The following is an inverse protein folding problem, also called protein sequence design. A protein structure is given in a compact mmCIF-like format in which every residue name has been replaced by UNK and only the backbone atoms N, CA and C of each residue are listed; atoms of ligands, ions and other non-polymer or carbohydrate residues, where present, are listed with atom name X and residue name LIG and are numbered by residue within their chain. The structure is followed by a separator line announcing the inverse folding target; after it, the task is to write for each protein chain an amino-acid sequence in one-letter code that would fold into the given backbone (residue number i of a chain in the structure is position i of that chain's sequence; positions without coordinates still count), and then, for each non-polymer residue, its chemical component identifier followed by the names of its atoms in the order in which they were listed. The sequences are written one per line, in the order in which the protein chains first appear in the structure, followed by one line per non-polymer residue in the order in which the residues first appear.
data_IF_678718421074
#
_entry.id   IF_678718421074
#
_cell.length_a   1.000
_cell.length_b   1.000
_cell.length_c   1.000
_cell.angle_alpha   90.00
_cell.angle_beta   90.00
_cell.angle_gamma   90.00
#
_symmetry.space_group_name_H-M   'P 1'
#
loop_
_entity.id
_entity.type
_entity.pdbx_description
1 polymer ?
#
# COMPACT_ATOMS: atom_id res chain seq x y z
N UNK A 1 23.40 -4.40 0.13
CA UNK A 1 22.23 -3.63 0.82
C UNK A 1 20.75 -3.84 -0.06
N UNK A 2 19.84 -4.02 0.39
CA UNK A 2 18.73 -4.28 0.06
C UNK A 2 18.05 -2.90 -0.88
N UNK A 3 18.37 -2.68 -1.90
CA UNK A 3 17.23 -1.94 -2.78
C UNK A 3 16.06 -1.37 -2.15
N UNK A 4 16.01 0.47 -2.32
CA UNK A 4 14.66 0.66 -1.69
C UNK A 4 13.47 0.55 -3.18
N UNK A 5 12.38 0.33 -2.53
CA UNK A 5 11.34 0.38 -3.94
C UNK A 5 10.61 1.33 -3.57
N UNK A 6 9.91 1.92 -5.18
CA UNK A 6 9.00 2.94 -5.45
C UNK A 6 8.01 1.99 -6.02
N UNK A 7 6.53 2.31 -5.86
CA UNK A 7 5.69 1.57 -5.62
C UNK A 7 4.18 2.47 -6.39
N UNK A 8 4.34 2.78 -7.07
CA UNK A 8 2.58 2.75 -7.85
C UNK A 8 1.35 2.49 -7.04
N UNK A 9 0.37 3.05 -6.56
CA UNK A 9 -0.89 2.55 -6.06
C UNK A 9 -2.01 3.06 -6.64
N UNK A 10 -3.01 2.07 -6.69
CA UNK A 10 -4.38 2.72 -8.25
C UNK A 10 -5.54 2.22 -7.02
N UNK A 11 -6.15 3.12 -6.76
CA UNK A 11 -7.67 2.34 -6.27
C UNK A 11 -8.59 2.26 -7.30
N UNK A 12 -8.86 1.37 -7.35
CA UNK A 12 -9.26 0.91 -8.18
C UNK A 12 -11.28 0.32 -7.99
N UNK A 13 -11.88 1.25 -8.87
CA UNK A 13 -13.75 1.24 -8.20
C UNK A 13 -14.13 0.83 -9.75
N UNK A 14 -15.12 -0.24 -9.76
CA UNK A 14 -16.03 -1.15 -11.34
C UNK A 14 -14.98 -1.05 -11.53
N UNK A 15 -13.55 -1.67 -11.77
CA UNK A 15 -12.83 -2.18 -12.86
C UNK A 15 -12.30 -0.31 -13.42
N UNK A 16 -11.75 0.42 -12.87
CA UNK A 16 -11.41 1.50 -13.29
C UNK A 16 -10.76 2.42 -12.23
N UNK A 17 -9.72 2.77 -12.68
CA UNK A 17 -8.46 3.61 -11.72
C UNK A 17 -9.27 4.65 -11.84
N UNK A 18 -9.44 5.57 -9.88
CA UNK A 18 -9.89 6.62 -9.86
C UNK A 18 -9.15 6.97 -8.91
N UNK A 19 -9.43 8.59 -9.14
CA UNK A 19 -8.46 9.38 -7.65
C UNK A 19 -9.48 10.25 -7.24
N UNK A 20 -9.20 10.42 -6.01
CA UNK A 20 -10.66 11.48 -4.88
C UNK A 20 -9.61 11.92 -4.25
N UNK A 21 -9.69 13.15 -3.85
CA UNK A 21 -9.29 13.60 -2.26
C UNK A 21 -10.12 12.79 -1.08
N UNK A 22 -9.76 12.62 -0.01
CA UNK A 22 -10.20 11.21 1.42
C UNK A 22 -11.59 10.87 0.19
N UNK A 23 -11.52 10.19 -0.61
CA UNK A 23 -12.55 9.44 -1.59
C UNK A 23 -13.75 9.90 -2.25
N UNK A 24 -13.48 11.27 -1.83
CA UNK A 24 -14.51 11.94 -2.34
C UNK A 24 -14.25 12.87 -4.12
N UNK A 25 -15.41 12.86 -4.66
CA UNK A 25 -15.24 13.98 -5.95
C UNK A 25 -13.95 12.80 -6.57
N UNK A 26 -14.37 11.31 -6.61
CA UNK A 26 -13.87 10.47 -7.98
C UNK A 26 -13.52 10.76 -9.15
N UNK A 27 -12.00 10.99 -9.69
CA UNK A 27 -11.89 11.31 -11.26
C UNK A 27 -11.42 10.17 -11.88
N UNK A 28 -11.88 9.37 -12.86
CA UNK A 28 -11.30 8.52 -13.86
C UNK A 28 -9.92 8.59 -14.26
N UNK A 29 -9.19 7.75 -13.99
CA UNK A 29 -7.66 7.52 -13.99
C UNK A 29 -7.56 6.91 -15.12
N UNK A 30 -8.19 6.14 -15.54
CA UNK A 30 -7.89 4.80 -17.10
C UNK A 30 -8.03 3.78 -16.25
N UNK A 31 -7.75 2.57 -17.41
CA UNK A 31 -7.69 1.03 -17.27
C UNK A 31 -6.36 0.64 -16.32
N UNK A 32 -6.59 -0.59 -15.33
CA UNK A 32 -5.60 -0.25 -14.21
C UNK A 32 -4.74 -0.57 -14.76
N UNK A 33 -4.92 -1.80 -16.20
CA UNK A 33 -3.13 -2.29 -16.56
C UNK A 33 -2.86 -1.94 -17.52
N UNK A 34 -3.03 -0.63 -18.40
CA UNK A 34 -2.80 0.27 -19.21
C UNK A 34 -1.87 1.07 -18.26
N UNK A 35 -2.43 1.37 -17.56
CA UNK A 35 -1.74 1.91 -16.45
C UNK A 35 -0.33 1.63 -15.53
N UNK A 36 -0.87 -0.15 -15.34
CA UNK A 36 0.21 -0.56 -14.74
C UNK A 36 1.38 -0.48 -15.59
N UNK A 37 1.48 -0.88 -17.00
CA UNK A 37 1.95 -1.05 -18.04
C UNK A 37 3.32 0.25 -18.31
N UNK A 38 2.32 1.02 -17.89
CA UNK A 38 3.22 2.49 -18.10
C UNK A 38 3.85 2.39 -17.09
N UNK A 39 3.59 2.30 -15.52
CA UNK A 39 4.27 2.03 -14.15
C UNK A 39 5.82 1.10 -14.63
N UNK A 40 5.26 -0.26 -15.29
CA UNK A 40 6.47 -1.36 -15.79
C UNK A 40 7.55 -0.72 -16.36
N UNK A 41 7.16 -0.33 -17.90
CA UNK A 41 7.94 0.59 -18.50
C UNK A 41 9.08 1.71 -17.98
N UNK A 42 8.32 2.36 -17.10
CA UNK A 42 9.25 3.65 -16.06
C UNK A 42 10.24 2.59 -14.65
N UNK A 43 9.94 1.14 -14.95
CA UNK A 43 10.64 0.48 -13.68
C UNK A 43 9.96 0.61 -12.65
N UNK A 44 9.04 0.56 -12.13
CA UNK A 44 8.45 0.35 -10.97
C UNK A 44 8.90 -0.72 -10.37
N UNK A 45 9.19 -0.87 -9.33
CA UNK A 45 9.44 -2.41 -8.27
C UNK A 45 7.98 -3.03 -8.09
N UNK A 46 7.05 -2.62 -7.76
CA UNK A 46 5.64 -3.33 -7.71
C UNK A 46 4.79 -2.66 -8.18
N UNK A 47 3.90 -2.64 -8.17
CA UNK A 47 2.41 -1.98 -8.44
C UNK A 47 1.38 -2.31 -7.15
N UNK A 48 0.39 -1.85 -6.83
CA UNK A 48 -0.71 -2.21 -5.68
C UNK A 48 -2.10 -1.31 -6.27
N UNK A 49 -2.97 -2.55 -6.25
CA UNK A 49 -3.69 -2.36 -6.84
C UNK A 49 -5.30 -2.25 -5.55
N UNK A 50 -5.77 -1.73 -4.98
CA UNK A 50 -6.27 -0.98 -4.26
C UNK A 50 -8.23 -1.12 -4.45
N UNK A 51 -8.93 -2.74 -4.56
CA UNK A 51 -10.26 -2.42 -4.88
C UNK A 51 -11.22 -1.66 -3.28
N UNK A 52 -11.26 -0.47 -3.74
CA UNK A 52 -12.49 -0.02 -3.00
C UNK A 52 -14.38 -0.07 -3.46
N UNK A 53 -14.32 -0.99 -4.20
CA UNK A 53 -15.84 -1.20 -4.37
C UNK A 53 -15.79 -2.16 -3.13
N UNK A 54 -17.36 -1.72 -2.62
CA UNK A 54 -17.77 -2.42 -1.62
C UNK A 54 -18.59 -3.51 -1.65
N UNK A 55 -18.64 -3.89 -3.25
CA UNK A 55 -20.06 -5.53 -3.31
C UNK A 55 -19.41 -6.50 -3.90
N UNK A 56 -20.44 -7.79 -4.04
CA UNK A 56 -20.20 -9.15 -4.52
C UNK A 56 -19.58 -8.75 -6.02
N UNK A 57 -20.15 -7.80 -6.48
CA UNK A 57 -20.01 -7.84 -7.90
C UNK A 57 -18.50 -7.16 -8.55
N UNK A 58 -17.97 -6.02 -7.51
CA UNK A 58 -16.54 -5.84 -7.52
C UNK A 58 -15.75 -6.65 -7.51
N UNK A 59 -15.92 -7.79 -6.69
CA UNK A 59 -14.71 -9.19 -6.54
C UNK A 59 -14.80 -10.02 -8.08
N UNK A 60 -15.86 -9.85 -8.48
CA UNK A 60 -15.66 -10.70 -9.74
C UNK A 60 -14.62 -9.99 -10.81
N UNK A 61 -14.89 -8.50 -10.95
CA UNK A 61 -14.27 -7.63 -11.51
C UNK A 61 -12.39 -7.23 -11.44
N UNK A 62 -12.39 -8.14 -9.67
CA UNK A 62 -11.16 -7.47 -9.44
C UNK A 62 -10.26 -9.06 -9.88
N UNK A 63 -10.49 -10.16 -9.83
CA UNK A 63 -10.70 -11.11 -10.13
C UNK A 63 -9.75 -11.12 -11.11
N UNK A 64 -10.89 -10.94 -12.91
CA UNK A 64 -10.36 -10.64 -13.72
C UNK A 64 -9.26 -9.42 -13.82
N UNK A 65 -9.66 -8.71 -13.23
CA UNK A 65 -8.64 -7.51 -13.14
C UNK A 65 -6.92 -7.93 -12.69
N UNK A 66 -7.05 -8.86 -11.84
CA UNK A 66 -5.96 -9.70 -11.47
C UNK A 66 -4.90 -10.66 -12.24
N UNK A 67 -6.30 -11.55 -13.38
CA UNK A 67 -5.85 -12.18 -14.31
C UNK A 67 -5.51 -11.92 -15.48
N UNK A 68 -6.03 -10.23 -15.94
CA UNK A 68 -5.37 -9.79 -17.19
C UNK A 68 -3.49 -9.29 -16.70
N UNK A 69 -3.75 -8.57 -15.56
CA UNK A 69 -2.37 -8.12 -15.15
C UNK A 69 -1.59 -9.22 -14.64
N UNK A 70 -1.57 -10.25 -14.44
CA UNK A 70 -0.49 -11.66 -14.52
C UNK A 70 0.09 -11.87 -15.83
N UNK A 71 -0.76 -11.59 -16.58
CA UNK A 71 -0.72 -12.08 -18.44
C UNK A 71 0.14 -11.39 -18.80
N UNK A 72 0.47 -9.71 -18.55
CA UNK A 72 0.44 -8.32 -19.06
C UNK A 72 1.56 -7.50 -18.74
N UNK A 73 1.97 -7.99 -16.92
CA UNK A 73 2.78 -7.31 -16.54
C UNK A 73 3.81 -8.53 -15.89
N UNK A 74 5.08 -7.02 -15.64
CA UNK A 74 6.53 -8.25 -15.70
C UNK A 74 7.00 -7.86 -14.12
N UNK A 75 6.61 -6.85 -13.54
CA UNK A 75 6.62 -6.56 -12.02
C UNK A 75 5.76 -7.26 -10.98
N UNK A 76 5.93 -7.29 -9.70
CA UNK A 76 5.29 -7.87 -8.74
C UNK A 76 3.88 -7.04 -8.16
N UNK A 77 3.13 -7.78 -8.19
CA UNK A 77 2.04 -6.57 -7.86
C UNK A 77 1.16 -7.76 -6.59
N UNK A 78 0.37 -6.39 -5.80
CA UNK A 78 -0.57 -6.78 -4.72
C UNK A 78 -1.92 -6.39 -4.81
N UNK A 79 -2.67 -7.00 -4.45
CA UNK A 79 -4.14 -6.37 -4.76
C UNK A 79 -4.59 -6.33 -3.27
N UNK A 80 -5.41 -5.13 -2.89
CA UNK A 80 -5.75 -4.95 -1.90
C UNK A 80 -7.62 -4.70 -1.36
N UNK A 81 -8.34 -4.81 -1.00
CA UNK A 81 -9.67 -4.44 -0.84
C UNK A 81 -10.56 -5.54 0.01
N UNK A 82 -11.64 -5.86 0.72
CA UNK A 82 -12.70 -6.92 0.07
C UNK A 82 -12.41 -8.33 0.56
N UNK A 83 -11.14 -8.41 0.90
CA UNK A 83 -10.64 -10.17 1.33
C UNK A 83 -11.47 -10.39 3.04
N UNK A 84 -12.21 -11.63 2.78
CA UNK A 84 -12.37 -11.90 4.49
C UNK A 84 -11.98 -13.13 5.04
N UNK A 85 -11.31 -13.78 4.04
CA UNK A 85 -11.11 -15.37 4.22
C UNK A 85 -10.32 -15.59 3.70
N UNK A 86 -9.20 -16.74 3.96
CA UNK A 86 -8.41 -17.40 3.64
C UNK A 86 -8.73 -18.44 1.89
N UNK A 87 -9.87 -18.23 1.98
CA UNK A 87 -10.50 -18.81 0.25
C UNK A 87 -10.55 -17.39 -0.59
N UNK A 88 -11.09 -16.48 -0.07
CA UNK A 88 -10.70 -15.09 -0.66
C UNK A 88 -9.54 -14.96 -1.62
N UNK A 89 -8.63 -14.78 -0.47
CA UNK A 89 -7.10 -15.07 -0.31
C UNK A 89 -6.67 -15.92 -1.60
N UNK A 90 -7.27 -17.43 -1.12
CA UNK A 90 -6.49 -18.19 -2.33
C UNK A 90 -7.16 -17.88 -3.74
N UNK A 91 -8.54 -17.06 -3.62
CA UNK A 91 -8.53 -16.68 -4.94
C UNK A 91 -7.93 -16.04 -5.68
N UNK A 92 -7.57 -14.98 -5.19
CA UNK A 92 -7.00 -13.96 -5.51
C UNK A 92 -5.14 -14.30 -6.10
N UNK A 93 -4.62 -14.81 -5.31
CA UNK A 93 -3.33 -15.84 -5.46
C UNK A 93 -3.17 -16.68 -6.99
N UNK A 94 -4.22 -17.33 -7.02
CA UNK A 94 -4.64 -17.99 -8.04
C UNK A 94 -4.83 -17.33 -9.04
N UNK A 95 -5.50 -16.18 -9.30
CA UNK A 95 -5.48 -15.24 -10.14
C UNK A 95 -4.64 -14.88 -10.84
N UNK A 96 -3.61 -14.87 -10.25
CA UNK A 96 -1.97 -14.39 -10.27
C UNK A 96 -1.45 -13.66 -9.58
N UNK A 97 -2.25 -13.00 -8.56
CA UNK A 97 -1.43 -11.93 -7.69
C UNK A 97 -0.05 -12.51 -6.62
N UNK A 98 1.06 -11.79 -7.02
CA UNK A 98 2.32 -12.11 -6.12
C UNK A 98 2.31 -11.67 -4.29
N UNK A 99 1.13 -11.04 -4.17
CA UNK A 99 0.65 -10.42 -2.75
C UNK A 99 -0.49 -10.42 -2.21
N UNK A 100 -1.32 -10.60 -1.40
CA UNK A 100 -2.53 -9.11 -1.23
C UNK A 100 -2.50 -9.03 0.00
N UNK A 101 -3.16 -7.77 0.08
CA UNK A 101 -3.33 -6.49 1.41
C UNK A 101 -4.44 -6.70 1.99
N UNK A 102 -4.70 -7.14 3.08
CA UNK A 102 -5.58 -7.05 4.32
C UNK A 102 -5.80 -6.05 5.94
N UNK A 103 -6.93 -5.45 5.85
CA UNK A 103 -6.92 -4.58 6.79
C UNK A 103 -7.75 -4.43 7.94
N UNK A 104 -9.21 -3.94 7.29
CA UNK A 104 -10.40 -4.35 8.79
C UNK A 104 -10.82 -5.74 8.92
N UNK A 105 -10.45 -6.90 7.63
CA UNK A 105 -10.55 -8.45 8.23
C UNK A 105 -10.13 -8.86 9.15
N UNK A 106 -8.23 -8.16 9.25
CA UNK A 106 -7.63 -8.84 10.06
C UNK A 106 -7.28 -8.10 11.05
N UNK A 107 -8.43 -7.11 11.25
CA UNK A 107 -8.49 -5.97 12.82
C UNK A 107 -9.56 -7.14 13.30
N UNK A 108 -10.56 -7.20 12.56
CA UNK A 108 -11.53 -8.29 13.16
C UNK A 108 -11.09 -9.72 13.62
N UNK A 109 -10.55 -10.24 12.82
CA UNK A 109 -9.98 -11.83 13.01
C UNK A 109 -8.88 -11.41 12.59
N UNK A 110 -7.38 -11.35 14.10
CA UNK A 110 -6.19 -11.64 13.56
C UNK A 110 -5.82 -12.85 13.14
N UNK A 111 -6.63 -14.02 13.26
CA UNK A 111 -6.48 -15.39 13.01
C UNK A 111 -5.82 -15.60 11.65
N UNK A 112 -7.00 -14.41 10.63
CA UNK A 112 -7.04 -14.32 9.65
C UNK A 112 -5.14 -14.25 8.71
N UNK A 113 -4.47 -13.05 9.73
CA UNK A 113 -2.89 -13.04 8.69
C UNK A 113 -2.14 -14.54 9.03
N UNK A 114 -2.50 -15.12 10.24
CA UNK A 114 -1.53 -16.45 10.61
C UNK A 114 -1.88 -18.02 9.72
N UNK A 115 -3.34 -17.89 9.06
CA UNK A 115 -3.57 -18.97 8.90
C UNK A 115 -3.46 -18.42 6.91
N UNK A 116 -3.16 -17.01 6.72
CA UNK A 116 -3.28 -17.01 5.23
C UNK A 116 -1.54 -17.02 5.23
N UNK A 117 -0.84 -16.96 5.99
CA UNK A 117 0.73 -16.60 6.07
C UNK A 117 1.31 -18.25 6.24
N UNK A 118 0.35 -19.16 7.02
CA UNK A 118 0.68 -20.11 7.10
C UNK A 118 0.53 -21.03 5.31
N UNK A 119 -0.46 -20.82 4.83
CA UNK A 119 -1.33 -21.43 3.69
C UNK A 119 -0.17 -20.93 2.45
N UNK A 120 0.08 -19.64 2.40
CA UNK A 120 0.95 -19.22 1.11
C UNK A 120 2.11 -18.28 1.26
N UNK A 121 2.82 -18.28 2.34
CA UNK A 121 3.84 -17.81 2.79
C UNK A 121 4.03 -16.43 3.30
N UNK A 122 4.83 -16.16 4.05
CA UNK A 122 4.58 -14.40 4.83
C UNK A 122 4.60 -13.73 3.62
N UNK A 123 5.63 -13.48 2.82
CA UNK A 123 5.41 -12.76 1.45
C UNK A 123 4.33 -12.43 0.88
N UNK A 124 3.30 -13.40 0.79
CA UNK A 124 2.41 -12.76 0.41
C UNK A 124 0.92 -12.13 0.78
N UNK A 125 1.38 -12.16 2.28
CA UNK A 125 0.54 -11.23 2.80
C UNK A 125 1.36 -9.80 3.98
N UNK A 126 0.63 -9.17 2.41
CA UNK A 126 0.45 -7.49 3.13
C UNK A 126 -0.54 -6.97 4.39
N UNK A 127 0.06 -6.48 5.70
CA UNK A 127 -1.09 -6.01 6.46
C UNK A 127 -1.22 -4.34 6.42
N UNK A 128 -2.18 -3.90 5.38
CA UNK A 128 -2.75 -2.61 5.51
C UNK A 128 -3.15 -1.99 7.03
N UNK A 129 -2.37 -0.73 7.28
CA UNK A 129 -2.63 0.15 8.33
C UNK A 129 -2.97 1.59 8.37
N UNK A 130 -4.28 1.81 7.99
CA UNK A 130 -4.34 3.71 8.02
C UNK A 130 -4.58 3.57 9.47
N UNK A 131 -3.66 4.90 9.64
CA UNK A 131 -3.08 5.38 11.05
C UNK A 131 -3.80 6.55 11.03
N UNK A 132 -4.10 7.23 12.33
CA UNK A 132 -4.71 8.56 12.82
C UNK A 132 -4.07 9.00 13.79
N UNK A 133 -3.21 10.24 13.92
CA UNK A 133 -2.74 10.84 15.12
C UNK A 133 -4.01 11.16 16.10
N UNK A 134 -3.38 10.75 17.34
CA UNK A 134 -4.33 11.39 18.75
C UNK A 134 -4.28 12.38 18.89
N UNK A 135 -5.17 13.31 19.07
CA UNK A 135 -4.98 14.63 19.20
C UNK A 135 -4.96 14.93 20.76
N UNK A 136 -3.91 16.03 20.28
CA UNK A 136 -2.91 16.15 21.97
C UNK A 136 -1.76 15.12 21.96
N UNK A 137 -2.02 14.05 21.80
CA UNK A 137 -0.25 13.51 21.70
C UNK A 137 -0.19 13.26 20.96
N UNK A 138 1.00 13.76 20.12
CA UNK A 138 2.15 13.75 18.86
C UNK A 138 3.08 12.28 18.20
N UNK A 139 3.08 11.31 19.68
CA UNK A 139 3.32 10.19 19.68
C UNK A 139 2.76 9.23 19.58
N UNK A 140 1.24 9.19 19.52
CA UNK A 140 0.54 8.17 19.45
C UNK A 140 -0.65 8.32 18.30
N UNK A 141 -0.35 6.99 17.76
CA UNK A 141 -1.57 7.09 16.32
C UNK A 141 -3.11 6.08 16.14
N UNK A 142 -3.39 5.73 16.36
CA UNK A 142 -4.71 4.53 16.12
C UNK A 142 -5.18 4.32 14.61
N UNK A 143 -5.27 2.53 14.76
CA UNK A 143 -5.50 2.46 13.70
C UNK A 143 -7.03 2.27 12.89
N UNK A 144 -7.61 2.90 11.67
CA UNK A 144 -8.84 3.18 11.19
C UNK A 144 -8.90 2.11 10.29
N UNK A 145 -10.56 1.67 10.15
CA UNK A 145 -10.99 0.81 9.14
C UNK A 145 -12.23 1.31 7.99
N UNK A 146 -12.82 0.61 7.59
CA UNK A 146 -13.17 0.36 6.69
C UNK A 146 -13.48 1.93 5.98
N UNK A 147 -12.41 2.36 5.30
CA UNK A 147 -11.66 2.96 4.65
C UNK A 147 -11.66 4.13 5.26
N UNK A 148 -10.80 4.63 6.46
CA UNK A 148 -10.83 5.23 7.63
C UNK A 148 -11.78 6.21 8.10
N UNK A 149 -13.25 5.48 7.95
CA UNK A 149 -14.29 5.70 8.44
C UNK A 149 -14.43 5.38 9.86
N UNK A 150 -13.93 4.40 9.95
CA UNK A 150 -14.11 3.86 11.74
C UNK A 150 -12.76 3.68 12.97
N UNK A 151 -13.04 4.59 13.93
CA UNK A 151 -11.77 4.46 14.62
C UNK A 151 -11.76 2.79 15.48
N UNK A 152 -10.62 2.15 15.74
CA UNK A 152 -10.54 1.40 16.14
C UNK A 152 -10.79 0.97 17.56
N UNK A 153 -9.78 2.34 18.29
CA UNK A 153 -9.09 2.32 19.81
C UNK A 153 -7.93 1.06 19.43
N UNK A 154 -7.54 1.04 18.72
CA UNK A 154 -5.96 0.35 18.76
C UNK A 154 -4.75 0.81 18.54
N UNK A 155 -3.29 0.65 19.13
CA UNK A 155 -2.28 1.51 18.92
C UNK A 155 -2.02 0.95 17.68
N UNK A 156 -1.79 1.74 16.64
CA UNK A 156 -0.61 1.76 15.64
C UNK A 156 0.66 0.93 15.36
N UNK A 157 1.35 1.17 16.51
CA UNK A 157 2.42 0.41 17.04
C UNK A 157 2.31 -0.89 17.09
N UNK A 158 1.05 -0.93 18.37
CA UNK A 158 1.07 -2.21 18.63
C UNK A 158 0.89 -3.84 17.72
N UNK A 159 -0.25 -2.60 16.75
CA UNK A 159 -1.15 -3.54 15.88
C UNK A 159 -0.17 -3.89 14.48
N UNK A 160 0.79 -3.18 13.92
CA UNK A 160 2.25 -3.60 13.57
C UNK A 160 2.74 -4.38 14.00
N UNK A 161 3.15 -4.08 15.46
CA UNK A 161 3.77 -5.47 15.89
C UNK A 161 3.20 -6.90 16.08
N UNK A 162 2.15 -6.92 16.14
CA UNK A 162 0.98 -8.15 16.29
C UNK A 162 0.69 -8.84 14.80
N UNK A 163 0.49 -7.77 13.83
CA UNK A 163 0.79 -8.15 12.43
C UNK A 163 1.93 -8.49 12.16
N UNK A 164 2.71 -8.29 12.56
CA UNK A 164 4.27 -8.98 12.65
C UNK A 164 4.45 -10.46 12.62
N UNK A 165 4.47 -10.44 14.15
CA UNK A 165 4.01 -12.08 14.82
C UNK A 165 3.25 -13.01 14.20
N UNK A 166 2.02 -12.91 13.86
CA UNK A 166 1.41 -13.36 13.52
C UNK A 166 1.71 -13.50 11.77
N UNK A 167 2.83 -13.19 11.28
CA UNK A 167 3.11 -14.10 9.76
C UNK A 167 2.54 -12.48 8.84
N UNK A 168 1.98 -11.18 8.73
CA UNK A 168 2.58 -10.66 7.74
C UNK A 168 4.22 -10.25 7.38
N UNK A 169 3.83 -10.63 6.08
CA UNK A 169 5.25 -10.16 5.61
C UNK A 169 5.59 -8.72 5.19
N UNK A 170 4.92 -8.17 5.29
CA UNK A 170 5.10 -6.66 4.95
C UNK A 170 3.92 -5.39 5.55
N UNK A 171 4.09 -4.54 6.26
CA UNK A 171 3.40 -3.38 6.23
C UNK A 171 3.13 -2.65 5.41
N UNK A 172 2.04 -1.99 4.91
CA UNK A 172 1.45 -0.76 3.84
C UNK A 172 0.78 0.64 5.11
N UNK A 173 1.33 1.47 5.50
CA UNK A 173 1.18 2.62 5.69
C UNK A 173 1.15 3.41 5.79
N UNK A 174 -0.50 3.56 5.99
CA UNK A 174 -1.25 5.26 5.72
C UNK A 174 -0.74 6.00 6.67
N UNK A 175 -0.55 6.99 6.50
CA UNK A 175 -0.97 8.35 7.36
C UNK A 175 -2.29 9.04 6.52
N UNK A 176 -3.69 9.02 7.49
CA UNK A 176 -4.44 9.31 7.13
C UNK A 176 -4.38 10.95 7.33
N UNK A 177 -3.80 11.47 8.35
CA UNK A 177 -3.13 12.70 8.49
C UNK A 177 -2.81 13.66 7.16
N UNK A 178 -1.94 12.93 6.92
CA UNK A 178 -1.04 13.46 5.34
C UNK A 178 -1.59 12.76 4.16
N UNK A 179 -2.78 11.65 4.08
CA UNK A 179 -2.96 11.21 2.50
C UNK A 179 -3.66 12.36 2.28
N UNK A 180 -3.44 13.17 0.86
CA UNK A 180 -3.75 13.74 -0.09
C UNK A 180 -3.38 15.73 -0.07
N UNK A 181 -2.50 15.55 1.41
CA UNK A 181 -2.10 16.84 1.27
C UNK A 181 -0.68 17.65 0.73
N UNK A 182 -0.11 16.44 0.18
CA UNK A 182 0.87 16.83 -0.71
C UNK A 182 2.26 17.29 -0.05
N UNK A 183 2.07 17.33 1.61
CA UNK A 183 3.15 17.93 2.35
C UNK A 183 4.14 16.85 2.50
N UNK A 184 4.37 15.76 2.16
CA UNK A 184 5.64 14.68 2.94
C UNK A 184 4.67 13.45 3.17
N UNK A 185 5.25 12.62 4.12
CA UNK A 185 5.13 11.31 4.92
C UNK A 185 4.99 11.66 6.00
N UNK A 186 4.08 11.00 6.93
CA UNK A 186 4.29 11.26 8.28
C UNK A 186 6.02 10.75 8.51
N UNK A 187 6.98 10.97 8.79
CA UNK A 187 7.82 10.98 9.11
C UNK A 187 7.96 10.04 10.45
N UNK A 188 7.25 10.84 11.84
CA UNK A 188 7.68 10.45 12.86
C UNK A 188 6.44 8.82 12.95
N UNK A 189 5.28 8.76 12.19
CA UNK A 189 4.60 7.57 12.71
C UNK A 189 5.44 6.05 11.59
N UNK A 190 5.74 6.62 10.56
CA UNK A 190 6.67 5.85 9.41
C UNK A 190 7.74 5.14 10.26
N UNK A 191 8.99 6.02 10.77
CA UNK A 191 9.49 5.79 12.14
C UNK A 191 9.47 4.56 12.82
N UNK A 192 8.68 5.28 13.50
CA UNK A 192 7.81 4.73 15.00
C UNK A 192 7.71 3.05 14.86
N UNK A 193 6.86 3.02 13.50
CA UNK A 193 6.54 1.37 13.21
C UNK A 193 7.57 0.59 12.75
N UNK A 194 8.57 1.52 11.58
CA UNK A 194 9.64 0.80 11.28
C UNK A 194 11.15 0.04 12.19
N UNK A 195 11.13 1.03 13.36
CA UNK A 195 12.16 0.79 14.46
C UNK A 195 11.21 -0.55 15.34
N UNK A 196 9.60 -0.49 15.34
CA UNK A 196 9.06 -1.48 16.05
C UNK A 196 9.08 -3.13 15.35
N UNK A 197 9.09 -3.10 14.11
CA UNK A 197 8.79 -4.57 13.23
C UNK A 197 10.24 -4.91 12.69
N UNK A 198 10.26 -6.34 12.70
CA UNK A 198 11.29 -6.95 11.78
C UNK A 198 10.97 -7.05 10.32
N UNK A 199 9.74 -6.41 9.87
CA UNK A 199 9.52 -6.28 8.64
C UNK A 199 9.18 -5.47 7.95
N UNK A 200 9.68 -5.47 6.34
CA UNK A 200 9.43 -4.12 5.60
C UNK A 200 8.29 -2.96 5.83
N UNK A 201 8.82 -2.15 5.37
CA UNK A 201 7.14 -0.72 5.66
C UNK A 201 7.21 -0.25 4.58
N UNK A 202 6.20 0.18 3.85
CA UNK A 202 6.01 0.96 3.00
C UNK A 202 5.76 1.95 3.73
N UNK A 203 5.65 3.23 3.37
CA UNK A 203 4.90 4.29 3.96
C UNK A 203 4.03 5.22 2.68
N UNK A 204 3.02 5.79 3.08
CA UNK A 204 2.15 5.82 2.35
C UNK A 204 1.34 7.14 2.81
N UNK A 205 0.67 7.68 1.89
CA UNK A 205 0.00 9.17 2.45
C UNK A 205 1.16 10.51 2.50
N UNK A 206 0.86 11.50 1.41
CA UNK A 206 1.64 12.89 2.01
C UNK A 206 2.26 12.87 0.64
N UNK A 207 2.54 12.46 -0.06
CA UNK A 207 3.59 12.06 -1.10
C UNK A 207 3.15 14.04 -2.24
N UNK A 208 4.14 14.59 -2.81
CA UNK A 208 3.96 15.92 -3.56
C UNK A 208 5.09 16.55 -4.51
N UNK A 209 6.13 16.06 -4.34
CA UNK A 209 7.47 16.13 -4.30
C UNK A 209 8.88 15.18 -4.47
N UNK A 210 9.76 15.46 -5.32
CA UNK A 210 10.59 14.36 -5.14
C UNK A 210 11.06 14.01 -3.73
N UNK A 211 11.52 15.46 -3.04
CA UNK A 211 12.59 15.32 -1.61
C UNK A 211 11.74 14.19 -0.59
N UNK A 212 10.68 14.24 -0.76
CA UNK A 212 9.00 13.31 0.02
C UNK A 212 9.46 11.97 0.11
N UNK A 213 10.41 11.57 -1.28
CA UNK A 213 10.23 10.18 -1.33
C UNK A 213 11.79 9.98 -0.61
N UNK A 214 12.82 10.75 -0.65
CA UNK A 214 14.03 10.61 0.27
C UNK A 214 13.48 10.74 1.38
N UNK A 215 13.32 11.71 2.35
CA UNK A 215 12.61 11.63 3.65
C UNK A 215 11.79 10.92 3.67
N UNK A 216 11.19 9.87 3.24
CA UNK A 216 10.26 8.63 3.65
C UNK A 216 11.39 7.64 4.16
N UNK A 217 12.61 7.82 3.18
CA UNK A 217 13.35 6.20 3.35
C UNK A 217 14.30 6.71 4.65
N UNK A 218 14.91 7.84 4.32
CA UNK A 218 15.87 8.45 4.96
C UNK A 218 15.69 8.90 6.79
N UNK A 219 14.80 9.83 6.71
CA UNK A 219 13.92 9.95 8.38
C UNK A 219 13.09 9.35 8.61
N UNK A 220 12.42 8.67 7.45
CA UNK A 220 10.86 7.72 8.01
C UNK A 220 11.06 6.18 8.47
N UNK A 221 12.75 6.12 8.03
CA UNK A 221 13.48 4.87 7.78
C UNK A 221 12.51 3.55 6.95
N UNK A 222 11.72 3.71 6.05
CA UNK A 222 10.83 2.95 5.27
C UNK A 222 11.98 2.73 4.58
N UNK A 223 11.12 0.95 3.77
CA UNK A 223 11.71 0.19 3.26
C UNK A 223 11.33 0.28 1.64
N UNK A 224 10.12 0.83 1.43
CA UNK A 224 9.71 1.39 0.33
C UNK A 224 8.97 2.51 0.43
N UNK A 225 8.42 3.41 -0.60
CA UNK A 225 7.72 4.33 -0.54
C UNK A 225 6.36 4.61 -1.73
N UNK A 226 5.15 4.75 -1.40
CA UNK A 226 4.20 4.55 -2.26
C UNK A 226 3.48 6.13 -2.65
N UNK A 227 2.93 5.80 -3.66
CA UNK A 227 2.77 7.69 -4.29
C UNK A 227 1.47 6.92 -5.29
N UNK A 228 0.75 7.80 -5.38
CA UNK A 228 -0.82 7.73 -6.15
C UNK A 228 -0.85 8.43 -7.24
N UNK A 229 -1.11 9.92 -6.84
CA UNK A 229 -2.04 10.85 -7.69
C UNK A 229 -0.94 11.84 -8.42
N UNK A 230 0.69 12.14 -8.09
CA UNK A 230 1.46 12.21 -8.74
C UNK A 230 1.69 11.51 -9.97
N UNK A 231 2.19 9.98 -9.85
CA UNK A 231 2.31 9.21 -10.89
C UNK A 231 1.05 9.64 -12.17
N UNK A 232 -0.27 9.17 -11.50
CA UNK A 232 -1.25 9.44 -12.13
C UNK A 232 -1.58 9.98 -13.12
N UNK A 233 -0.85 11.61 -12.73
CA UNK A 233 -1.56 12.67 -13.27
C UNK A 233 -0.46 13.26 -14.09
N UNK A 234 1.02 12.56 -13.67
CA UNK A 234 2.26 12.80 -14.57
C UNK A 234 3.04 14.15 -14.16
N UNK A 235 2.85 14.21 -12.91
CA UNK A 235 3.29 15.49 -12.12
C UNK A 235 4.89 14.84 -11.57
N UNK A 236 5.21 13.18 -11.40
CA UNK A 236 6.43 13.02 -11.49
C UNK A 236 6.52 11.78 -12.34
N UNK A 237 7.11 11.12 -12.43
CA UNK A 237 7.68 10.01 -13.46
C UNK A 237 8.41 8.88 -12.28
N UNK A 238 8.35 7.36 -12.25
CA UNK A 238 8.81 6.67 -11.19
C UNK A 238 10.27 6.73 -11.50
N UNK A 239 10.82 7.22 -12.78
CA UNK A 239 12.25 7.09 -13.02
C UNK A 239 12.87 8.47 -12.76
N UNK A 240 12.18 9.46 -12.62
CA UNK A 240 13.11 10.92 -11.98
C UNK A 240 13.06 10.99 -10.68
N UNK A 241 11.83 9.99 -10.08
CA UNK A 241 11.75 9.72 -8.63
C UNK A 241 13.18 8.17 -8.01
N UNK A 242 13.48 7.63 -9.19
CA UNK A 242 14.36 6.71 -8.46
C UNK A 242 15.78 7.33 -9.02
N UNK A 243 16.04 8.27 -9.84
CA UNK A 243 16.84 9.14 -10.26
C UNK A 243 17.17 10.52 -9.02
N UNK A 244 16.49 10.46 -8.60
CA UNK A 244 16.45 11.74 -7.00
C UNK A 244 17.03 10.91 -6.19
N UNK A 245 16.55 9.52 -6.07
CA UNK A 245 17.08 8.84 -4.39
C UNK A 245 18.18 8.43 -4.50
N UNK A 246 18.56 8.09 -6.33
CA UNK A 246 20.02 7.27 -6.25
C UNK A 246 20.97 8.66 -5.87
N UNK A 247 20.77 9.86 -6.45
CA UNK A 247 21.59 11.35 -5.99
C UNK A 247 21.28 11.42 -4.92
N UNK A 248 20.75 11.22 -3.79
CA UNK A 248 20.91 11.09 -2.14
C UNK A 248 21.85 10.20 -1.55
N UNK A 249 22.11 8.87 -2.02
CA UNK A 249 22.44 7.47 -1.73
C UNK A 249 21.48 6.86 -1.62
N UNK A 250 20.50 6.82 -1.71
CA UNK A 250 19.43 5.68 -1.21
C UNK A 250 19.89 4.57 -2.47
N UNK A 251 20.24 3.04 -2.06
CA UNK A 251 20.19 2.17 -3.39
C UNK A 251 18.75 1.91 -3.60
N UNK A 252 18.60 2.32 -5.34
CA UNK A 252 17.68 1.88 -6.19
C UNK A 252 17.85 0.95 -7.23
N UNK A 253 16.57 0.38 -7.87
CA UNK A 253 16.98 0.04 -9.08
C UNK A 253 16.49 0.83 -10.29
N UNK A 254 17.94 1.09 -10.86
CA UNK A 254 17.38 2.14 -11.94
C UNK A 254 16.76 1.07 -13.51
#
# INVERSE_FOLDING_TARGET
MLTKRVIPCMDVKDGRVVKGVNFVNLRDAGDPIELAKRYDEQKADEVIFLDITATSDGRATTIDMASRASEELHLPYCVGGGFRSVADIRTMIAAGADKVSVNSAAIADPTLITTAAAAFGTQAILCAIDAKQVAGNPNKWEVYVAGGRKNTGLDAVKWAVEAARRGAGEILLTSMDRDGSKDGFDLALTRAIARAVPIPVIASGGVGKLEHFAEGIIEGEADAVLAASVFHFGELTIREVKEYMASQGIPVRL
#
